data_IF_848231071863
#
_entry.id   IF_848231071863
#
_cell.length_a   1.000
_cell.length_b   1.000
_cell.length_c   1.000
_cell.angle_alpha   90.00
_cell.angle_beta   90.00
_cell.angle_gamma   90.00
#
_symmetry.space_group_name_H-M   'P 1'
#
loop_
_entity.id
_entity.type
_entity.pdbx_description
1 polymer ?
#
# COMPACT_ATOMS: atom_id res chain seq x y z
N UNK A 1 74.98 -42.50 4.15
CA UNK A 1 74.34 -41.97 5.25
C UNK A 1 74.83 -40.33 4.71
N UNK A 2 74.00 -39.35 5.06
CA UNK A 2 73.46 -38.01 5.15
C UNK A 2 72.84 -37.75 3.68
N UNK A 3 71.89 -36.65 3.69
CA UNK A 3 70.51 -36.65 4.42
C UNK A 3 69.59 -35.41 3.62
N UNK A 4 68.24 -35.62 4.33
CA UNK A 4 67.41 -34.54 3.53
C UNK A 4 67.23 -33.37 3.66
N UNK A 5 67.16 -32.32 2.30
CA UNK A 5 66.72 -31.35 2.69
C UNK A 5 66.69 -30.86 1.12
N UNK A 6 65.48 -30.92 0.74
CA UNK A 6 64.75 -30.56 -0.93
C UNK A 6 63.36 -29.68 -0.19
N UNK A 7 62.78 -29.98 0.90
CA UNK A 7 61.35 -29.55 1.12
C UNK A 7 61.19 -28.97 1.96
N UNK A 8 61.82 -27.27 2.29
CA UNK A 8 61.38 -26.28 3.26
C UNK A 8 61.23 -24.85 2.91
N UNK A 9 61.73 -24.72 1.26
CA UNK A 9 61.76 -22.98 0.88
C UNK A 9 60.22 -22.51 0.00
N UNK A 10 59.22 -23.28 -0.05
CA UNK A 10 58.42 -23.22 -0.97
C UNK A 10 56.95 -22.90 0.41
N UNK A 11 56.99 -23.36 1.38
CA UNK A 11 55.33 -23.21 2.05
C UNK A 11 55.86 -21.81 3.18
N UNK A 12 57.25 -21.57 2.84
CA UNK A 12 57.38 -20.48 4.09
C UNK A 12 57.33 -18.88 3.54
N UNK A 13 57.06 -18.94 2.39
CA UNK A 13 56.50 -17.59 1.13
C UNK A 13 55.59 -17.03 0.96
N UNK A 14 54.19 -18.12 0.64
CA UNK A 14 53.16 -17.92 0.56
C UNK A 14 52.56 -17.80 2.27
N UNK A 15 52.99 -18.01 3.34
CA UNK A 15 52.41 -17.67 4.49
C UNK A 15 52.88 -16.15 4.77
N UNK A 16 54.08 -15.62 4.58
CA UNK A 16 54.63 -14.34 4.48
C UNK A 16 53.83 -13.11 4.07
N UNK A 17 53.21 -13.59 2.61
CA UNK A 17 52.79 -12.59 1.90
C UNK A 17 51.17 -11.94 1.88
N UNK A 18 50.52 -13.35 2.63
CA UNK A 18 49.36 -12.71 3.08
C UNK A 18 49.34 -11.99 4.15
N UNK A 19 50.38 -12.10 5.23
CA UNK A 19 50.45 -11.68 6.54
C UNK A 19 50.50 -9.73 6.35
N UNK A 20 50.02 -9.28 5.38
CA UNK A 20 50.89 -7.73 4.89
C UNK A 20 49.42 -6.71 4.43
N UNK A 21 48.15 -7.31 4.69
CA UNK A 21 47.29 -6.59 4.79
C UNK A 21 47.45 -5.83 5.82
N UNK A 22 47.63 -4.60 6.09
CA UNK A 22 47.77 -3.57 7.31
C UNK A 22 46.06 -3.51 7.33
N UNK A 23 45.91 -3.64 8.77
CA UNK A 23 44.63 -3.94 9.86
C UNK A 23 43.71 -2.47 9.32
N UNK A 24 44.77 -1.50 8.87
CA UNK A 24 44.03 -0.32 8.64
C UNK A 24 43.29 0.19 7.35
N UNK A 25 43.42 -0.40 6.87
CA UNK A 25 42.70 -0.82 5.21
C UNK A 25 41.41 -1.69 5.31
N UNK A 26 41.99 -2.93 5.64
CA UNK A 26 40.82 -3.59 6.49
C UNK A 26 39.66 -2.80 6.59
N UNK A 27 39.40 -2.38 7.55
CA UNK A 27 38.69 -1.09 8.55
C UNK A 27 37.84 -0.10 7.81
N UNK A 28 38.98 0.27 7.10
CA UNK A 28 38.40 1.48 5.88
C UNK A 28 37.30 0.66 4.51
N UNK A 29 37.80 -0.58 4.50
CA UNK A 29 36.58 -0.71 3.02
C UNK A 29 35.58 -1.80 4.07
N UNK A 30 35.39 -2.25 4.98
CA UNK A 30 34.14 -2.49 5.93
C UNK A 30 33.37 -1.30 6.30
N UNK A 31 33.73 -0.48 6.75
CA UNK A 31 33.57 1.15 6.64
C UNK A 31 32.59 1.49 5.80
N UNK A 32 33.37 1.43 4.29
CA UNK A 32 33.15 1.99 3.06
C UNK A 32 31.50 0.99 2.50
N UNK A 33 31.72 -0.16 2.58
CA UNK A 33 30.89 -1.24 2.64
C UNK A 33 29.49 -1.26 3.24
N UNK A 34 29.73 -0.98 4.44
CA UNK A 34 28.80 -0.81 5.44
C UNK A 34 27.72 0.48 5.16
N UNK A 35 28.38 1.56 5.28
CA UNK A 35 28.08 2.75 4.54
C UNK A 35 27.72 3.00 2.86
N UNK A 36 28.02 1.87 2.40
CA UNK A 36 27.04 2.01 0.94
C UNK A 36 26.01 0.90 0.88
N UNK A 37 25.75 0.10 1.74
CA UNK A 37 24.88 -1.01 2.21
C UNK A 37 24.02 0.13 2.83
N UNK A 38 23.96 0.57 4.00
CA UNK A 38 22.82 1.51 4.71
C UNK A 38 22.56 2.40 3.41
N UNK A 39 22.83 3.12 2.84
CA UNK A 39 22.54 3.82 1.60
C UNK A 39 21.39 3.63 0.64
N UNK A 40 22.01 2.07 0.59
CA UNK A 40 20.98 1.74 -0.61
C UNK A 40 19.84 1.44 0.25
N UNK A 41 19.93 1.05 1.42
CA UNK A 41 18.76 0.26 1.83
C UNK A 41 18.12 1.32 2.28
N UNK A 42 18.61 2.53 3.04
CA UNK A 42 17.62 3.95 3.39
C UNK A 42 17.05 3.69 1.45
N UNK A 43 17.73 4.23 0.83
CA UNK A 43 17.02 4.93 -0.65
C UNK A 43 15.84 3.66 -0.99
N UNK A 44 15.81 2.29 -0.84
CA UNK A 44 15.20 1.69 -1.25
C UNK A 44 13.97 1.34 -0.25
N UNK A 45 14.10 1.69 1.11
CA UNK A 45 13.04 2.31 2.20
C UNK A 45 12.11 3.42 2.20
N UNK A 46 13.09 4.31 1.64
CA UNK A 46 12.31 5.89 1.14
C UNK A 46 11.90 5.59 -0.16
N UNK A 47 12.40 5.08 -1.27
CA UNK A 47 11.41 4.99 -2.54
C UNK A 47 9.99 4.48 -2.29
N UNK A 48 9.86 3.11 -1.65
CA UNK A 48 9.39 1.77 -1.42
C UNK A 48 8.42 2.08 -0.87
N UNK A 49 8.67 2.58 0.77
CA UNK A 49 7.44 2.55 1.38
C UNK A 49 6.82 4.09 1.88
N UNK A 50 7.48 4.83 1.67
CA UNK A 50 7.29 6.35 1.67
C UNK A 50 6.22 6.82 0.80
N UNK A 51 5.15 6.76 0.09
CA UNK A 51 4.24 7.30 -0.18
C UNK A 51 3.44 8.09 0.29
N UNK A 52 3.40 9.41 0.29
CA UNK A 52 2.23 9.99 0.97
C UNK A 52 1.16 10.76 -0.19
N UNK A 53 -0.11 10.80 0.67
CA UNK A 53 -1.25 11.69 -0.47
C UNK A 53 -1.72 12.60 0.42
N UNK A 54 -1.84 13.64 -0.21
CA UNK A 54 -2.36 15.18 0.42
C UNK A 54 -4.56 14.66 -0.09
N UNK A 55 -4.98 15.13 0.72
CA UNK A 55 -6.16 14.71 0.82
C UNK A 55 -6.75 16.19 0.30
N UNK A 56 -7.28 16.45 -1.22
CA UNK A 56 -7.87 17.90 -1.24
C UNK A 56 -9.48 17.65 -1.33
N UNK A 57 -10.19 17.15 -1.24
CA UNK A 57 -11.26 16.97 -1.37
C UNK A 57 -12.10 16.37 -0.23
N UNK A 58 -13.88 17.23 0.40
CA UNK A 58 -14.35 16.71 1.41
C UNK A 58 -15.30 15.31 1.18
N UNK A 59 -14.57 14.27 0.08
CA UNK A 59 -15.36 13.11 -0.02
C UNK A 59 -15.30 12.64 0.86
N UNK A 60 -14.45 12.39 2.11
CA UNK A 60 -13.95 11.42 2.93
C UNK A 60 -14.25 12.05 4.07
N UNK A 61 -14.83 13.06 4.57
CA UNK A 61 -15.22 14.03 5.55
C UNK A 61 -16.13 12.92 6.19
N UNK A 62 -16.28 12.76 7.74
CA UNK A 62 -15.34 13.56 9.15
C UNK A 62 -14.34 12.65 8.87
N UNK A 63 -13.74 11.88 8.06
CA UNK A 63 -12.69 10.76 8.53
C UNK A 63 -11.29 11.33 8.26
N UNK A 64 -11.34 11.48 6.60
CA UNK A 64 -10.16 12.03 6.22
C UNK A 64 -10.93 13.85 6.05
N UNK A 65 -10.07 15.48 6.38
CA UNK A 65 -10.55 16.32 6.03
C UNK A 65 -9.40 16.94 4.88
N UNK A 66 -9.81 17.95 3.70
CA UNK A 66 -9.10 18.83 3.26
C UNK A 66 -7.71 18.88 4.03
N UNK A 67 -6.72 18.73 3.53
CA UNK A 67 -5.31 19.28 4.16
C UNK A 67 -4.37 18.02 4.83
N UNK A 68 -5.37 16.76 5.15
CA UNK A 68 -4.61 15.82 5.57
C UNK A 68 -3.47 15.19 4.72
N UNK A 69 -2.27 15.17 4.88
CA UNK A 69 -1.50 14.27 4.27
C UNK A 69 -1.50 12.72 5.63
N UNK A 70 -1.78 11.82 4.36
CA UNK A 70 -1.85 10.52 5.23
C UNK A 70 -0.41 9.75 3.85
N UNK A 71 0.04 8.93 4.64
CA UNK A 71 0.78 7.81 4.23
C UNK A 71 -0.39 6.75 3.49
N UNK A 72 0.76 6.06 2.24
CA UNK A 72 -0.23 5.57 1.49
C UNK A 72 0.90 3.94 1.48
N UNK A 73 -0.11 2.99 2.30
CA UNK A 73 0.67 1.22 2.45
C UNK A 73 0.10 0.96 1.18
N UNK A 74 1.32 0.34 0.14
CA UNK A 74 0.99 -0.04 -0.99
C UNK A 74 1.28 -1.82 -0.93
N UNK A 75 2.23 -1.87 0.03
CA UNK A 75 2.51 -3.62 0.08
C UNK A 75 1.44 -4.13 1.07
N UNK A 76 1.43 -3.97 1.86
CA UNK A 76 -0.25 -4.71 2.68
C UNK A 76 -1.23 -5.14 1.94
N UNK A 77 -1.71 -4.58 0.76
CA UNK A 77 -2.98 -5.36 -0.15
C UNK A 77 -2.11 -6.46 -0.67
N UNK A 78 -0.98 -6.39 -1.10
CA UNK A 78 -0.46 -6.92 -2.11
C UNK A 78 -0.48 -9.07 -1.18
N UNK A 79 -0.31 -8.65 0.09
CA UNK A 79 -0.36 -10.07 0.84
C UNK A 79 -1.76 -10.41 1.35
N UNK A 80 -2.51 -9.40 2.19
CA UNK A 80 -3.77 -9.69 2.25
C UNK A 80 -5.13 -9.46 1.47
N UNK A 81 -4.98 -8.56 0.36
CA UNK A 81 -5.86 -7.70 -0.49
C UNK A 81 -6.55 -7.16 0.03
N UNK A 82 -7.59 -6.31 -0.28
CA UNK A 82 -8.44 -5.30 0.04
C UNK A 82 -9.51 -5.86 0.96
N UNK A 83 -9.81 -5.07 1.80
CA UNK A 83 -10.82 -5.85 2.98
C UNK A 83 -12.14 -4.54 3.17
N UNK A 84 -13.56 -5.19 3.59
CA UNK A 84 -14.18 -4.55 3.92
C UNK A 84 -13.78 -3.13 4.65
N UNK A 85 -13.95 -2.09 4.47
CA UNK A 85 -13.25 -0.88 5.84
C UNK A 85 -12.29 -0.36 4.93
N UNK A 86 -11.87 -0.92 4.43
CA UNK A 86 -10.23 -0.06 4.04
C UNK A 86 -10.57 1.09 3.54
N UNK A 87 -9.61 2.20 3.42
CA UNK A 87 -9.40 3.39 2.93
C UNK A 87 -8.83 3.24 1.88
N UNK A 88 -8.87 3.65 0.44
CA UNK A 88 -7.83 3.24 -0.25
C UNK A 88 -7.47 4.38 -1.22
N UNK A 89 -6.54 4.44 -2.06
CA UNK A 89 -6.22 5.29 -3.15
C UNK A 89 -6.36 4.56 -4.63
N UNK A 90 -7.58 5.26 -5.29
CA UNK A 90 -7.90 4.70 -6.56
C UNK A 90 -7.59 5.89 -7.30
N UNK A 91 -6.99 5.56 -8.55
CA UNK A 91 -6.74 6.31 -9.85
C UNK A 91 -7.82 6.18 -10.51
N UNK A 92 -8.15 7.77 -10.82
CA UNK A 92 -9.72 8.17 -12.23
C UNK A 92 -8.68 7.65 -13.24
N UNK A 93 -8.73 6.90 -14.43
CA UNK A 93 -8.25 6.86 -15.44
C UNK A 93 -9.09 7.62 -16.59
N UNK A 94 -10.19 7.87 -16.29
CA UNK A 94 -10.41 9.64 -17.15
C UNK A 94 -10.10 10.73 -16.77
N UNK A 95 -9.87 10.99 -15.49
CA UNK A 95 -9.58 12.28 -14.71
C UNK A 95 -7.71 12.58 -14.91
N UNK A 96 -7.21 11.10 -14.83
CA UNK A 96 -6.11 10.75 -14.45
C UNK A 96 -5.70 11.46 -12.92
N UNK A 97 -6.62 11.70 -12.09
CA UNK A 97 -6.59 12.03 -10.78
C UNK A 97 -6.55 10.77 -10.29
N UNK A 98 -6.11 11.47 -8.76
CA UNK A 98 -6.26 10.23 -7.39
C UNK A 98 -7.52 10.36 -6.61
N UNK A 99 -7.76 9.69 -6.22
CA UNK A 99 -8.94 9.82 -5.29
C UNK A 99 -8.95 9.00 -3.86
N UNK A 100 -9.66 9.31 -3.12
CA UNK A 100 -9.51 8.17 -1.54
C UNK A 100 -11.00 8.40 -1.44
N UNK A 101 -11.13 6.95 -0.88
CA UNK A 101 -12.85 6.43 -1.23
C UNK A 101 -12.32 4.91 0.04
N UNK A 102 -13.29 4.72 0.67
CA UNK A 102 -13.65 3.61 1.20
C UNK A 102 -14.59 2.16 0.36
N UNK A 103 -13.89 0.99 0.83
CA UNK A 103 -13.81 -0.07 0.19
C UNK A 103 -15.24 -0.46 1.14
N UNK A 104 -16.00 -0.67 0.80
CA UNK A 104 -17.69 -0.77 1.27
C UNK A 104 -18.03 -2.43 0.32
N UNK A 105 -18.10 -2.75 -0.66
CA UNK A 105 -18.35 -4.14 -1.63
C UNK A 105 -16.83 -5.07 -1.90
N UNK A 106 -16.72 -6.05 -1.84
CA UNK A 106 -15.92 -7.00 -2.36
C UNK A 106 -16.51 -7.76 -3.30
N UNK A 107 -15.33 -8.48 -4.32
CA UNK A 107 -15.50 -9.11 -5.45
C UNK A 107 -16.75 -10.39 -5.00
N UNK A 108 -17.82 -10.14 -6.12
CA UNK A 108 -19.03 -10.95 -5.96
C UNK A 108 -19.98 -10.59 -5.14
N UNK A 109 -19.71 -9.50 -3.85
CA UNK A 109 -20.37 -9.30 -3.26
C UNK A 109 -21.73 -8.44 -4.23
N UNK A 110 -22.95 -8.33 -3.71
CA UNK A 110 -24.22 -8.03 -3.93
C UNK A 110 -24.37 -6.84 -3.28
N UNK A 111 -24.40 -5.50 -3.58
CA UNK A 111 -24.60 -4.24 -2.95
C UNK A 111 -26.05 -3.58 -3.21
N UNK A 112 -26.50 -3.00 -2.65
CA UNK A 112 -28.21 -2.41 -2.44
C UNK A 112 -27.72 -1.06 -1.74
N UNK A 113 -28.53 -0.24 -2.38
CA UNK A 113 -28.73 1.31 -1.33
C UNK A 113 -30.20 1.45 -1.66
N UNK A 114 -30.78 1.20 0.14
CA UNK A 114 -32.17 1.26 -0.21
C UNK A 114 -32.68 2.30 0.80
N UNK A 115 -33.09 3.23 0.97
CA UNK A 115 -34.22 3.27 2.35
C UNK A 115 -33.11 4.35 3.49
N UNK A 116 -32.07 4.72 2.83
CA UNK A 116 -30.87 5.77 3.29
C UNK A 116 -29.38 4.63 3.77
N UNK A 117 -29.72 3.62 3.86
CA UNK A 117 -28.35 2.29 4.00
C UNK A 117 -28.26 1.42 2.84
N UNK A 118 -27.08 0.83 3.30
CA UNK A 118 -26.36 0.35 2.50
C UNK A 118 -26.55 -1.00 3.22
N UNK A 119 -26.42 -2.42 2.04
CA UNK A 119 -26.83 -3.21 2.51
C UNK A 119 -25.70 -4.13 1.27
N UNK A 120 -25.51 -5.65 1.95
CA UNK A 120 -24.06 -6.38 1.22
C UNK A 120 -24.66 -7.64 1.52
N UNK A 121 -25.31 -8.35 0.19
CA UNK A 121 -25.76 -9.94 0.20
C UNK A 121 -26.93 -9.80 1.04
N UNK A 122 -28.03 -8.47 0.90
CA UNK A 122 -29.44 -8.45 1.38
C UNK A 122 -29.28 -8.31 2.85
N UNK A 123 -27.99 -7.88 3.54
CA UNK A 123 -27.98 -7.80 5.12
C UNK A 123 -27.60 -6.14 5.42
N UNK A 124 -27.67 -5.37 6.49
CA UNK A 124 -27.66 -3.79 6.31
C UNK A 124 -26.19 -4.05 6.82
N UNK A 125 -24.90 -3.04 6.44
CA UNK A 125 -23.80 -2.89 6.22
C UNK A 125 -23.32 -2.33 7.43
N UNK A 126 -23.00 -2.09 8.65
CA UNK A 126 -22.31 -2.03 9.83
C UNK A 126 -21.72 -0.70 9.42
N UNK A 127 -21.66 0.65 9.78
CA UNK A 127 -21.05 1.57 9.44
C UNK A 127 -20.38 2.56 10.32
N UNK A 128 -20.09 1.86 11.51
CA UNK A 128 -19.57 2.88 12.37
C UNK A 128 -19.17 3.87 12.28
N UNK A 129 -17.88 4.41 11.27
CA UNK A 129 -17.36 5.22 10.92
C UNK A 129 -18.01 6.55 10.57
N UNK A 130 -19.07 6.54 10.11
CA UNK A 130 -19.99 7.30 9.84
C UNK A 130 -20.88 8.37 11.08
N UNK A 131 -21.32 8.95 11.07
CA UNK A 131 -22.23 9.77 12.14
C UNK A 131 -23.42 8.57 11.55
N UNK A 132 -24.41 8.43 13.14
CA UNK A 132 -25.49 7.96 12.94
C UNK A 132 -26.88 8.41 12.05
N UNK A 133 -26.96 9.43 11.88
CA UNK A 133 -28.01 10.55 10.76
C UNK A 133 -27.25 10.61 9.38
N UNK A 134 -25.95 9.73 8.96
CA UNK A 134 -25.38 9.88 8.01
C UNK A 134 -26.88 8.89 6.61
N UNK A 135 -27.13 9.71 5.30
CA UNK A 135 -28.09 9.12 4.81
C UNK A 135 -27.57 8.62 3.41
N UNK A 136 -27.62 7.34 2.89
CA UNK A 136 -27.03 7.38 1.62
C UNK A 136 -28.33 7.35 0.46
N UNK A 137 -28.00 8.57 -0.58
CA UNK A 137 -28.91 8.23 -1.61
C UNK A 137 -28.13 7.04 -2.52
N UNK A 138 -29.54 6.64 -2.80
CA UNK A 138 -29.39 5.89 -4.75
C UNK A 138 -28.79 6.84 -5.51
N UNK A 139 -28.23 6.39 -6.19
CA UNK A 139 -27.74 7.43 -7.58
C UNK A 139 -27.89 6.65 -8.86
N UNK A 140 -26.90 6.07 -9.68
CA UNK A 140 -26.98 5.44 -10.94
C UNK A 140 -28.09 4.15 -10.93
N UNK A 141 -28.02 3.21 -9.96
CA UNK A 141 -28.59 2.20 -10.04
C UNK A 141 -29.59 2.17 -9.08
N UNK A 142 -30.77 3.46 -8.84
CA UNK A 142 -31.51 3.53 -7.79
C UNK A 142 -31.25 2.45 -6.69
N UNK A 143 -32.51 1.93 -6.41
CA UNK A 143 -32.51 0.66 -5.60
C UNK A 143 -32.30 -0.83 -6.02
N UNK A 144 -31.83 -0.47 -6.92
CA UNK A 144 -31.76 -1.93 -7.93
C UNK A 144 -30.22 -2.79 -6.83
N UNK A 145 -30.01 -4.16 -6.84
CA UNK A 145 -29.06 -5.02 -6.79
C UNK A 145 -27.76 -4.31 -7.86
N UNK A 146 -26.69 -4.66 -6.95
CA UNK A 146 -25.38 -4.20 -8.67
C UNK A 146 -24.95 -5.57 -7.70
N UNK A 147 -24.54 -6.34 -8.65
CA UNK A 147 -23.41 -7.28 -8.41
C UNK A 147 -22.13 -6.95 -8.68
N UNK A 148 -20.84 -6.97 -8.18
CA UNK A 148 -19.58 -6.69 -8.14
C UNK A 148 -18.66 -8.04 -9.00
N UNK A 149 -18.18 -7.65 -9.69
CA UNK A 149 -17.31 -8.37 -10.54
C UNK A 149 -16.10 -9.04 -10.14
N UNK A 150 -15.21 -10.42 -10.36
CA UNK A 150 -14.58 -10.81 -9.40
C UNK A 150 -13.21 -10.33 -9.25
N UNK A 151 -12.97 -9.29 -9.69
CA UNK A 151 -11.85 -8.24 -10.03
C UNK A 151 -12.06 -6.91 -9.77
N UNK A 152 -13.10 -6.31 -9.35
CA UNK A 152 -13.80 -5.36 -9.03
C UNK A 152 -14.30 -4.93 -7.31
N UNK A 153 -13.85 -3.69 -7.03
CA UNK A 153 -14.59 -2.97 -5.10
C UNK A 153 -15.67 -2.15 -5.55
N UNK A 154 -16.88 -2.23 -5.11
CA UNK A 154 -17.20 -1.09 -4.59
C UNK A 154 -17.09 0.10 -3.60
N UNK A 155 -16.67 0.78 -4.46
CA UNK A 155 -15.99 2.26 -3.25
C UNK A 155 -16.64 3.18 -2.79
N UNK A 156 -17.16 3.94 -1.33
CA UNK A 156 -17.94 4.90 -1.01
C UNK A 156 -17.09 6.00 -0.36
N UNK A 157 -17.45 7.16 -0.69
CA UNK A 157 -16.73 8.15 0.36
C UNK A 157 -17.88 8.16 1.63
N UNK A 158 -17.53 8.72 2.65
CA UNK A 158 -17.81 8.43 4.19
C UNK A 158 -18.64 9.80 4.12
N UNK A 159 -18.39 11.10 3.16
CA UNK A 159 -18.91 12.06 3.00
C UNK A 159 -20.16 11.68 1.64
N UNK A 160 -21.41 10.49 2.43
CA UNK A 160 -22.00 10.73 1.35
C UNK A 160 -23.07 11.53 0.48
N UNK A 161 -22.98 12.80 0.79
CA UNK A 161 -23.76 13.62 0.27
C UNK A 161 -23.06 14.28 -0.63
N UNK A 162 -21.73 14.89 -0.09
CA UNK A 162 -20.29 15.00 -1.22
C UNK A 162 -19.67 14.34 -1.62
N UNK A 163 -19.87 12.68 -2.30
CA UNK A 163 -19.07 11.99 -2.54
C UNK A 163 -19.25 11.75 -3.87
N UNK A 164 -18.76 11.78 -5.10
CA UNK A 164 -18.85 11.12 -6.19
C UNK A 164 -18.00 9.93 -6.03
N UNK A 165 -18.64 8.51 -6.29
CA UNK A 165 -18.05 7.34 -5.89
C UNK A 165 -18.85 6.09 -6.56
N UNK A 166 -18.49 4.74 -6.55
CA UNK A 166 -19.11 3.46 -6.50
C UNK A 166 -20.56 3.80 -6.78
N UNK A 167 -21.25 4.76 -6.59
CA UNK A 167 -22.96 5.19 -6.51
C UNK A 167 -23.08 5.76 -8.41
N UNK A 168 -22.32 6.77 -8.79
CA UNK A 168 -22.21 7.31 -10.02
C UNK A 168 -21.68 6.36 -10.80
N UNK A 169 -20.75 5.78 -10.57
CA UNK A 169 -19.65 5.36 -11.95
C UNK A 169 -19.34 3.64 -11.91
N UNK A 170 -19.51 3.46 -10.54
CA UNK A 170 -19.82 1.46 -10.62
C UNK A 170 -18.28 1.04 -9.75
N UNK A 171 -18.37 0.00 -9.67
CA UNK A 171 -17.17 -0.53 -9.23
C UNK A 171 -15.88 -0.57 -9.39
N UNK A 172 -14.72 -0.49 -8.93
CA UNK A 172 -13.36 -0.25 -9.66
C UNK A 172 -12.59 -1.50 -9.35
N UNK A 173 -11.98 -1.44 -10.47
CA UNK A 173 -10.94 -2.63 -11.04
C UNK A 173 -9.99 -2.52 -9.65
N UNK A 174 -9.49 -3.94 -9.13
CA UNK A 174 -8.13 -3.82 -8.44
C UNK A 174 -6.81 -3.24 -8.86
N UNK A 175 -6.84 -3.26 -10.35
CA UNK A 175 -5.41 -2.61 -11.13
C UNK A 175 -5.26 -0.73 -10.53
N UNK A 176 -6.55 -0.46 -10.35
CA UNK A 176 -6.94 1.18 -9.78
C UNK A 176 -6.67 1.49 -8.35
N UNK A 177 -6.72 0.31 -7.68
CA UNK A 177 -6.50 0.48 -6.10
C UNK A 177 -4.85 0.42 -5.87
N UNK A 178 -4.18 1.73 -5.67
CA UNK A 178 -2.86 1.86 -5.57
C UNK A 178 -2.17 1.58 -4.22
N UNK A 179 -3.20 1.90 -3.15
CA UNK A 179 -2.30 1.12 -2.01
C UNK A 179 -3.77 1.67 -0.73
N UNK A 180 -3.67 0.92 0.60
CA UNK A 180 -4.10 1.90 1.53
C UNK A 180 -3.49 2.91 2.41
N UNK A 181 -4.72 3.95 2.47
CA UNK A 181 -4.19 4.39 3.83
C UNK A 181 -4.49 4.03 5.21
N UNK A 182 -3.45 4.33 6.05
CA UNK A 182 -3.47 3.63 7.11
C UNK A 182 -4.53 5.24 8.27
N UNK A 183 -5.37 4.97 9.18
CA UNK A 183 -6.20 5.52 9.65
C UNK A 183 -5.14 6.13 10.60
#
# INVERSE_FOLDING_TARGET
>A
MELQSREVNGVNGAHRVLSRIRPETRTGYILLCTLLWSTIAFLLVHRFVLSTVVVEGESMTPTLKPGDCRLVNCWLPLFRGYHRGDIVVIRDREKAELMVKRVVGLPSDCVQVSGGQVYINGRPLPEAYLPSSTFTSPRKWGNHTYAIARDCYFVLGDNRSASEDSRSYGAVHHADLLGLISP
#
